data_IF_527641454652
#
_entry.id   IF_527641454652
#
_cell.length_a   1.000
_cell.length_b   1.000
_cell.length_c   1.000
_cell.angle_alpha   90.00
_cell.angle_beta   90.00
_cell.angle_gamma   90.00
#
_symmetry.space_group_name_H-M   'P 1'
#
loop_
_entity.id
_entity.type
_entity.pdbx_description
1 polymer ?
2 non-polymer ?
3 water ?
#
# COMPACT_ATOMS: atom_id res chain seq x y z
N UNK A 1 16.86 24.51 -12.69
CA UNK A 1 16.67 23.24 -13.41
C UNK A 1 15.79 22.22 -12.67
N UNK A 2 14.69 21.86 -13.30
CA UNK A 2 13.54 21.11 -12.82
C UNK A 2 13.97 19.79 -12.22
N UNK A 3 13.30 19.32 -11.18
CA UNK A 3 13.61 18.01 -10.63
C UNK A 3 13.27 16.91 -11.62
N UNK A 4 14.01 15.80 -11.51
CA UNK A 4 13.81 14.61 -12.33
C UNK A 4 13.66 13.40 -11.42
N UNK A 5 12.61 12.62 -11.56
CA UNK A 5 12.55 11.35 -10.84
C UNK A 5 13.69 10.43 -11.27
N UNK A 6 14.66 10.23 -10.38
CA UNK A 6 15.70 9.25 -10.67
C UNK A 6 15.06 7.88 -10.74
N UNK A 7 15.36 7.15 -11.81
CA UNK A 7 14.82 5.83 -12.00
C UNK A 7 13.63 5.74 -12.94
N UNK A 8 13.39 6.77 -13.75
CA UNK A 8 12.25 6.75 -14.65
C UNK A 8 12.60 5.96 -15.90
N UNK A 9 11.76 4.98 -16.25
CA UNK A 9 12.03 4.08 -17.35
C UNK A 9 10.79 3.95 -18.22
N UNK A 10 10.96 4.08 -19.54
CA UNK A 10 9.89 3.75 -20.47
C UNK A 10 10.00 2.27 -20.77
N UNK A 11 8.96 1.50 -20.42
CA UNK A 11 9.07 0.06 -20.48
C UNK A 11 9.01 -0.40 -21.94
N UNK A 12 9.62 -1.55 -22.25
CA UNK A 12 9.54 -2.09 -23.60
C UNK A 12 8.09 -2.34 -23.98
N UNK A 13 7.70 -2.02 -25.22
CA UNK A 13 6.33 -2.36 -25.65
C UNK A 13 6.12 -3.86 -25.63
N UNK A 14 5.04 -4.28 -24.98
CA UNK A 14 4.70 -5.69 -24.86
C UNK A 14 3.22 -5.88 -25.18
N UNK A 15 2.83 -7.06 -25.65
CA UNK A 15 1.42 -7.27 -25.93
C UNK A 15 0.63 -7.30 -24.66
N UNK A 16 -0.67 -6.96 -24.70
CA UNK A 16 -1.49 -7.00 -23.48
C UNK A 16 -1.49 -8.39 -22.86
N UNK A 17 -1.51 -8.42 -21.54
CA UNK A 17 -1.71 -9.66 -20.80
C UNK A 17 -3.21 -9.92 -20.63
N UNK A 18 -3.65 -11.17 -20.68
CA UNK A 18 -5.05 -11.44 -20.37
C UNK A 18 -5.32 -11.17 -18.92
N UNK A 19 -6.56 -10.81 -18.54
CA UNK A 19 -6.91 -10.79 -17.13
C UNK A 19 -6.73 -12.19 -16.56
N UNK A 20 -6.19 -12.26 -15.35
CA UNK A 20 -5.75 -13.52 -14.76
C UNK A 20 -6.91 -14.10 -13.96
N UNK A 21 -7.51 -15.15 -14.53
CA UNK A 21 -8.42 -16.01 -13.79
C UNK A 21 -7.67 -17.21 -13.27
N UNK A 22 -6.70 -17.70 -14.02
CA UNK A 22 -5.79 -18.69 -13.48
C UNK A 22 -5.13 -18.21 -12.19
N UNK A 23 -5.56 -18.77 -11.02
CA UNK A 23 -5.15 -18.32 -9.67
C UNK A 23 -5.66 -16.90 -9.53
N UNK A 24 -6.99 -16.68 -9.23
CA UNK A 24 -7.42 -15.28 -9.22
C UNK A 24 -7.51 -14.93 -7.77
N UNK A 25 -8.46 -15.60 -7.12
CA UNK A 25 -8.56 -15.63 -5.67
C UNK A 25 -8.33 -17.06 -5.19
N UNK A 26 -7.27 -17.25 -4.40
CA UNK A 26 -7.08 -18.38 -3.50
C UNK A 26 -7.70 -18.08 -2.15
N UNK A 27 -8.72 -17.23 -2.16
CA UNK A 27 -9.20 -16.56 -0.96
C UNK A 27 -8.04 -15.86 -0.26
N UNK A 28 -7.33 -14.96 -0.94
CA UNK A 28 -6.09 -14.43 -0.37
C UNK A 28 -6.28 -13.64 0.92
N UNK A 29 -7.45 -13.02 1.14
CA UNK A 29 -7.57 -12.12 2.28
C UNK A 29 -7.84 -12.84 3.60
N UNK A 30 -8.07 -14.15 3.58
CA UNK A 30 -8.26 -14.88 4.83
C UNK A 30 -6.92 -15.09 5.51
N UNK A 31 -6.85 -14.85 6.82
CA UNK A 31 -5.61 -14.82 7.59
C UNK A 31 -5.82 -15.58 8.90
N UNK A 32 -4.83 -15.53 9.80
CA UNK A 32 -4.82 -16.39 10.99
C UNK A 32 -5.50 -15.72 12.19
N UNK A 33 -6.29 -16.49 12.93
CA UNK A 33 -6.99 -15.94 14.08
C UNK A 33 -6.00 -15.45 15.14
N UNK A 34 -6.30 -14.35 15.82
CA UNK A 34 -5.43 -13.89 16.89
C UNK A 34 -5.37 -14.91 18.04
N UNK A 35 -4.35 -14.75 18.87
CA UNK A 35 -4.25 -15.57 20.08
C UNK A 35 -5.40 -15.27 21.03
N UNK A 36 -5.88 -16.30 21.73
CA UNK A 36 -6.95 -16.08 22.70
C UNK A 36 -6.46 -15.41 23.98
N UNK A 37 -5.21 -15.64 24.39
CA UNK A 37 -4.73 -15.11 25.67
C UNK A 37 -3.68 -14.04 25.44
N UNK A 38 -3.64 -13.09 26.38
CA UNK A 38 -2.64 -12.04 26.30
C UNK A 38 -1.23 -12.64 26.43
N UNK A 39 -1.08 -13.67 27.25
CA UNK A 39 0.24 -14.24 27.49
C UNK A 39 0.80 -14.88 26.22
N UNK A 40 -0.05 -15.55 25.45
CA UNK A 40 0.40 -16.12 24.17
C UNK A 40 0.88 -15.03 23.23
N UNK A 41 0.11 -13.95 23.14
CA UNK A 41 0.46 -12.85 22.25
C UNK A 41 1.79 -12.23 22.65
N UNK A 42 1.96 -11.92 23.93
CA UNK A 42 3.21 -11.33 24.37
C UNK A 42 4.39 -12.24 24.05
N UNK A 43 4.19 -13.56 24.14
CA UNK A 43 5.28 -14.49 23.86
C UNK A 43 5.63 -14.50 22.37
N UNK A 44 4.65 -14.28 21.50
CA UNK A 44 4.92 -14.32 20.07
C UNK A 44 5.76 -13.15 19.60
N UNK A 45 5.87 -12.09 20.39
CA UNK A 45 6.66 -10.92 20.00
C UNK A 45 7.82 -10.67 20.95
N UNK A 46 8.22 -11.68 21.72
CA UNK A 46 9.29 -11.51 22.71
C UNK A 46 10.59 -11.10 22.05
N UNK A 47 10.86 -11.63 20.86
CA UNK A 47 12.10 -11.28 20.15
C UNK A 47 12.08 -9.82 19.71
N UNK A 48 10.95 -9.34 19.20
CA UNK A 48 10.85 -7.92 18.85
C UNK A 48 11.02 -7.06 20.08
N UNK A 49 10.31 -7.43 21.16
CA UNK A 49 10.42 -6.66 22.40
C UNK A 49 11.87 -6.62 22.90
N UNK A 50 12.59 -7.74 22.76
CA UNK A 50 13.98 -7.77 23.20
C UNK A 50 14.87 -6.91 22.32
N UNK A 51 14.53 -6.77 21.04
CA UNK A 51 15.28 -5.89 20.16
C UNK A 51 14.99 -4.41 20.45
N UNK A 52 13.95 -4.11 21.22
CA UNK A 52 13.70 -2.77 21.68
C UNK A 52 12.89 -1.90 20.75
N UNK A 53 12.65 -2.34 19.51
CA UNK A 53 11.81 -1.57 18.60
C UNK A 53 11.27 -2.49 17.53
N UNK A 54 10.14 -2.09 16.97
CA UNK A 54 9.54 -2.73 15.81
C UNK A 54 10.15 -2.13 14.55
N UNK A 55 10.65 -2.98 13.65
CA UNK A 55 11.30 -2.52 12.41
C UNK A 55 10.29 -2.63 11.28
N UNK A 56 9.95 -1.49 10.68
CA UNK A 56 8.81 -1.35 9.78
C UNK A 56 9.32 -0.94 8.42
N UNK A 57 8.97 -1.71 7.38
CA UNK A 57 9.33 -1.37 6.02
C UNK A 57 8.27 -0.53 5.34
N UNK A 58 8.69 0.58 4.75
CA UNK A 58 7.81 1.49 4.00
C UNK A 58 8.73 2.47 3.29
N UNK A 59 8.19 3.51 2.64
CA UNK A 59 9.08 4.55 2.11
C UNK A 59 8.40 5.90 2.32
N UNK A 60 8.96 6.97 1.75
CA UNK A 60 8.35 8.28 2.03
C UNK A 60 7.77 8.85 0.74
N UNK A 61 7.36 7.99 -0.17
CA UNK A 61 6.83 8.43 -1.44
C UNK A 61 5.33 8.36 -1.63
N UNK A 62 4.56 8.11 -0.56
CA UNK A 62 3.10 7.96 -0.65
C UNK A 62 2.41 8.92 0.30
N UNK A 63 2.13 10.12 -0.18
CA UNK A 63 1.43 11.11 0.63
C UNK A 63 0.14 10.53 1.19
N UNK A 64 -0.14 10.87 2.45
CA UNK A 64 -1.23 10.42 3.30
C UNK A 64 -0.98 9.04 3.88
N UNK A 65 0.01 8.29 3.39
CA UNK A 65 0.25 6.92 3.86
C UNK A 65 1.63 6.73 4.46
N UNK A 66 2.69 7.08 3.74
CA UNK A 66 4.01 7.12 4.35
C UNK A 66 4.82 8.16 3.60
N UNK A 67 5.18 9.23 4.30
CA UNK A 67 5.81 10.38 3.68
C UNK A 67 6.46 11.18 4.81
N UNK A 68 7.35 12.10 4.45
CA UNK A 68 7.97 12.95 5.46
C UNK A 68 7.21 14.27 5.52
N UNK A 69 6.67 14.59 6.68
CA UNK A 69 5.94 15.84 6.84
C UNK A 69 6.92 17.00 6.71
N UNK A 70 6.63 17.99 5.86
CA UNK A 70 7.59 19.08 5.64
C UNK A 70 7.73 20.03 6.82
N UNK A 71 6.78 20.06 7.74
CA UNK A 71 6.87 20.96 8.88
C UNK A 71 7.55 20.30 10.07
N UNK A 72 7.13 19.08 10.42
CA UNK A 72 7.72 18.38 11.55
C UNK A 72 8.96 17.59 11.18
N UNK A 73 9.14 17.26 9.90
CA UNK A 73 10.23 16.40 9.47
C UNK A 73 10.07 14.93 9.80
N UNK A 74 8.93 14.53 10.36
CA UNK A 74 8.72 13.15 10.77
C UNK A 74 8.11 12.32 9.64
N UNK A 75 8.49 11.04 9.59
CA UNK A 75 7.77 10.08 8.76
C UNK A 75 6.40 9.86 9.38
N UNK A 76 5.35 9.98 8.57
CA UNK A 76 3.99 9.97 9.10
C UNK A 76 3.05 9.53 7.97
N UNK A 77 1.76 9.43 8.30
CA UNK A 77 0.76 8.92 7.38
C UNK A 77 -0.01 7.75 7.97
N UNK A 78 -1.04 7.35 7.23
CA UNK A 78 -1.95 6.29 7.69
C UNK A 78 -1.20 4.98 7.93
N UNK A 79 -0.33 4.58 7.01
CA UNK A 79 0.43 3.33 7.19
C UNK A 79 1.39 3.44 8.38
N UNK A 80 2.00 4.61 8.56
CA UNK A 80 2.86 4.83 9.72
C UNK A 80 2.07 4.65 11.00
N UNK A 81 0.85 5.17 11.04
CA UNK A 81 0.04 5.09 12.25
C UNK A 81 -0.46 3.66 12.49
N UNK A 82 -0.80 2.93 11.42
CA UNK A 82 -1.16 1.52 11.58
C UNK A 82 -0.01 0.75 12.21
N UNK A 83 1.21 0.95 11.70
CA UNK A 83 2.36 0.27 12.27
C UNK A 83 2.59 0.68 13.72
N UNK A 84 2.34 1.95 14.04
CA UNK A 84 2.48 2.41 15.41
C UNK A 84 1.51 1.74 16.37
N UNK A 85 0.35 1.31 15.87
CA UNK A 85 -0.58 0.61 16.75
C UNK A 85 -0.07 -0.80 17.05
N UNK A 86 0.60 -1.44 16.09
CA UNK A 86 1.26 -2.71 16.39
C UNK A 86 2.32 -2.49 17.45
N UNK A 87 3.12 -1.43 17.31
CA UNK A 87 4.17 -1.15 18.29
C UNK A 87 3.59 -0.86 19.66
N UNK A 88 2.46 -0.14 19.70
CA UNK A 88 1.78 0.10 20.97
C UNK A 88 1.42 -1.21 21.66
N UNK A 89 0.92 -2.19 20.90
CA UNK A 89 0.54 -3.45 21.50
C UNK A 89 1.75 -4.23 22.02
N UNK A 90 2.91 -4.06 21.38
CA UNK A 90 4.12 -4.76 21.81
C UNK A 90 4.74 -4.08 23.01
N UNK A 91 4.91 -2.75 22.94
CA UNK A 91 5.70 -2.00 23.90
C UNK A 91 4.89 -1.18 24.89
N UNK A 92 3.60 -0.95 24.62
CA UNK A 92 2.78 -0.11 25.46
C UNK A 92 2.60 1.31 24.94
N UNK A 93 3.50 1.76 24.06
CA UNK A 93 3.42 3.08 23.43
C UNK A 93 3.90 2.95 21.99
N UNK A 94 3.39 3.80 21.10
CA UNK A 94 3.70 3.63 19.66
C UNK A 94 5.11 4.07 19.26
N UNK A 95 5.90 4.65 20.17
CA UNK A 95 7.14 5.33 19.80
C UNK A 95 8.24 4.40 19.30
N UNK A 96 8.19 3.12 19.65
CA UNK A 96 9.34 2.23 19.52
C UNK A 96 9.35 1.57 18.14
N UNK A 97 9.62 2.40 17.14
CA UNK A 97 9.63 1.96 15.75
C UNK A 97 10.90 2.49 15.09
N UNK A 98 11.51 1.65 14.25
CA UNK A 98 12.59 2.05 13.35
C UNK A 98 12.14 1.71 11.93
N UNK A 99 12.31 2.63 11.00
CA UNK A 99 11.88 2.42 9.62
C UNK A 99 13.05 1.92 8.79
N UNK A 100 12.78 0.94 7.92
CA UNK A 100 13.68 0.58 6.84
C UNK A 100 13.05 1.07 5.54
N UNK A 101 13.72 2.01 4.87
CA UNK A 101 13.14 2.58 3.66
C UNK A 101 13.25 1.55 2.53
N UNK A 102 12.10 1.15 1.99
CA UNK A 102 11.98 0.13 0.97
C UNK A 102 11.03 0.61 -0.13
N UNK A 103 11.41 0.39 -1.38
CA UNK A 103 10.48 0.68 -2.46
C UNK A 103 9.41 -0.41 -2.55
N UNK A 104 8.36 -0.12 -3.32
CA UNK A 104 7.33 -1.12 -3.59
C UNK A 104 7.94 -2.42 -4.11
N UNK A 105 8.99 -2.32 -4.93
CA UNK A 105 9.59 -3.49 -5.52
C UNK A 105 10.41 -4.31 -4.53
N UNK A 106 10.70 -3.76 -3.35
CA UNK A 106 11.54 -4.43 -2.36
C UNK A 106 10.74 -5.00 -1.20
N UNK A 107 9.42 -4.88 -1.20
CA UNK A 107 8.62 -5.31 -0.05
C UNK A 107 8.77 -6.81 0.20
N UNK A 108 8.59 -7.63 -0.84
CA UNK A 108 8.62 -9.07 -0.66
C UNK A 108 10.01 -9.54 -0.25
N UNK A 109 11.06 -9.05 -0.92
CA UNK A 109 12.39 -9.55 -0.61
C UNK A 109 12.81 -9.19 0.82
N UNK A 110 12.46 -7.99 1.28
CA UNK A 110 12.79 -7.60 2.65
C UNK A 110 12.16 -8.55 3.66
N UNK A 111 10.91 -8.94 3.40
CA UNK A 111 10.24 -9.89 4.29
C UNK A 111 10.88 -11.27 4.20
N UNK A 112 11.22 -11.71 2.98
CA UNK A 112 11.83 -13.03 2.80
C UNK A 112 13.16 -13.11 3.53
N UNK A 113 13.92 -12.03 3.50
CA UNK A 113 15.23 -11.96 4.11
C UNK A 113 15.17 -11.56 5.58
N UNK A 114 13.98 -11.40 6.16
CA UNK A 114 13.82 -11.02 7.57
C UNK A 114 14.54 -9.71 7.88
N UNK A 115 14.50 -8.77 6.94
CA UNK A 115 15.14 -7.47 7.12
C UNK A 115 14.23 -6.48 7.84
N UNK A 116 12.93 -6.75 7.91
CA UNK A 116 11.98 -5.98 8.70
C UNK A 116 11.08 -6.97 9.43
N UNK A 117 10.47 -6.51 10.52
CA UNK A 117 9.42 -7.30 11.17
C UNK A 117 8.15 -7.33 10.33
N UNK A 118 7.73 -6.15 9.85
CA UNK A 118 6.48 -6.01 9.11
C UNK A 118 6.70 -4.97 8.02
N UNK A 119 5.95 -5.12 6.93
CA UNK A 119 5.81 -4.09 5.90
C UNK A 119 4.41 -3.50 6.05
N UNK A 120 4.33 -2.18 6.23
CA UNK A 120 3.06 -1.48 6.16
C UNK A 120 3.26 -0.41 5.09
N UNK A 121 2.94 -0.75 3.85
CA UNK A 121 3.22 0.11 2.70
C UNK A 121 2.24 -0.27 1.59
N UNK A 122 0.99 0.17 1.80
CA UNK A 122 -0.16 -0.06 0.92
C UNK A 122 -0.10 -1.41 0.22
N UNK A 123 0.13 -2.49 0.96
CA UNK A 123 0.53 -3.75 0.33
C UNK A 123 -0.69 -4.61 0.04
N UNK A 124 -1.08 -4.65 -1.24
CA UNK A 124 -2.21 -5.48 -1.65
C UNK A 124 -1.95 -6.95 -1.37
N UNK A 125 -2.94 -7.62 -0.78
CA UNK A 125 -2.88 -9.05 -0.52
C UNK A 125 -3.28 -9.80 -1.79
N UNK A 126 -2.37 -10.61 -2.32
CA UNK A 126 -2.65 -11.36 -3.54
C UNK A 126 -2.21 -12.81 -3.36
N UNK A 127 -2.81 -13.68 -4.17
CA UNK A 127 -2.44 -15.10 -4.16
C UNK A 127 -0.98 -15.31 -4.54
N UNK A 128 -0.51 -14.57 -5.55
CA UNK A 128 0.90 -14.69 -5.94
C UNK A 128 1.82 -14.29 -4.79
N UNK A 129 1.52 -13.17 -4.13
CA UNK A 129 2.36 -12.75 -3.01
C UNK A 129 2.29 -13.72 -1.84
N UNK A 130 1.13 -14.34 -1.61
CA UNK A 130 1.00 -15.26 -0.49
C UNK A 130 1.82 -16.54 -0.68
N UNK A 131 2.32 -16.81 -1.88
CA UNK A 131 3.29 -17.89 -2.03
C UNK A 131 4.63 -17.55 -1.39
N UNK A 132 4.91 -16.27 -1.18
CA UNK A 132 6.22 -15.82 -0.74
C UNK A 132 6.22 -15.18 0.64
N UNK A 133 5.13 -14.51 1.03
CA UNK A 133 5.05 -13.85 2.33
C UNK A 133 3.68 -14.12 2.95
N UNK A 134 3.57 -13.80 4.24
CA UNK A 134 2.29 -13.84 4.93
C UNK A 134 1.67 -12.45 5.02
N UNK A 135 0.39 -12.41 5.40
CA UNK A 135 -0.34 -11.16 5.50
C UNK A 135 -1.29 -11.21 6.70
N UNK A 136 -1.46 -10.06 7.33
CA UNK A 136 -2.56 -9.84 8.26
C UNK A 136 -3.90 -9.85 7.51
N UNK A 137 -4.99 -9.75 8.27
CA UNK A 137 -6.29 -9.41 7.72
C UNK A 137 -6.23 -8.01 7.07
N UNK A 138 -7.23 -7.71 6.25
CA UNK A 138 -7.21 -6.45 5.53
C UNK A 138 -7.46 -5.31 6.50
N UNK A 139 -6.68 -4.24 6.36
CA UNK A 139 -6.86 -3.04 7.18
C UNK A 139 -7.34 -1.83 6.40
N UNK A 140 -7.39 -1.92 5.06
CA UNK A 140 -7.98 -0.86 4.25
C UNK A 140 -8.23 -1.46 2.87
N UNK A 141 -9.36 -1.13 2.26
CA UNK A 141 -9.70 -1.68 0.95
C UNK A 141 -9.75 -0.55 -0.07
N UNK A 142 -8.83 -0.56 -1.03
CA UNK A 142 -8.77 0.48 -2.06
C UNK A 142 -9.13 -0.11 -3.42
N UNK A 143 -9.18 0.76 -4.44
CA UNK A 143 -9.42 0.28 -5.80
C UNK A 143 -8.62 1.12 -6.79
N UNK A 144 -8.06 0.46 -7.79
CA UNK A 144 -7.22 1.14 -8.76
C UNK A 144 -8.07 2.06 -9.64
N UNK A 145 -7.62 3.30 -9.81
CA UNK A 145 -8.32 4.23 -10.71
C UNK A 145 -7.27 5.00 -11.50
N UNK A 146 -7.67 6.14 -12.06
CA UNK A 146 -6.84 6.92 -12.97
C UNK A 146 -6.76 8.35 -12.46
N UNK A 147 -5.57 8.94 -12.52
CA UNK A 147 -5.34 10.33 -12.14
C UNK A 147 -4.84 11.10 -13.36
N UNK A 148 -5.48 12.23 -13.67
CA UNK A 148 -5.08 13.02 -14.84
C UNK A 148 -5.28 14.49 -14.52
N UNK A 149 -4.63 15.39 -15.26
CA UNK A 149 -4.91 16.81 -15.07
C UNK A 149 -6.36 17.12 -15.41
N UNK A 150 -6.87 18.19 -14.81
CA UNK A 150 -8.29 18.52 -14.95
C UNK A 150 -8.67 18.83 -16.39
N UNK A 151 -7.74 19.30 -17.21
CA UNK A 151 -8.05 19.61 -18.61
C UNK A 151 -7.83 18.42 -19.53
N UNK A 152 -7.38 17.29 -18.99
CA UNK A 152 -7.15 16.11 -19.81
C UNK A 152 -8.48 15.51 -20.26
N UNK A 153 -8.56 15.00 -21.49
CA UNK A 153 -9.77 14.29 -21.93
C UNK A 153 -9.89 12.89 -21.37
N UNK A 154 -8.90 12.40 -20.62
CA UNK A 154 -8.93 11.03 -20.11
C UNK A 154 -10.02 10.90 -19.05
N UNK A 155 -10.99 10.00 -19.30
CA UNK A 155 -11.97 9.66 -18.28
C UNK A 155 -12.26 8.17 -18.16
N UNK A 156 -11.69 7.32 -19.01
CA UNK A 156 -11.98 5.89 -18.93
C UNK A 156 -10.73 5.10 -19.33
N UNK A 157 -10.76 3.80 -19.02
CA UNK A 157 -9.57 2.97 -19.19
C UNK A 157 -9.12 2.99 -20.66
N UNK A 158 -10.06 2.92 -21.60
CA UNK A 158 -9.66 2.87 -23.00
C UNK A 158 -8.91 4.12 -23.44
N UNK A 159 -9.11 5.25 -22.74
CA UNK A 159 -8.39 6.48 -23.06
C UNK A 159 -6.90 6.38 -22.77
N UNK A 160 -6.48 5.39 -21.99
CA UNK A 160 -5.06 5.25 -21.67
C UNK A 160 -4.26 4.62 -22.82
N UNK A 161 -4.93 3.97 -23.77
CA UNK A 161 -4.22 3.35 -24.89
C UNK A 161 -3.40 4.40 -25.64
N UNK A 162 -2.13 4.09 -25.86
CA UNK A 162 -1.21 4.97 -26.57
C UNK A 162 -0.73 6.16 -25.79
N UNK A 163 -1.21 6.37 -24.57
CA UNK A 163 -0.79 7.50 -23.77
C UNK A 163 0.21 7.05 -22.71
N UNK A 164 0.92 8.02 -22.14
CA UNK A 164 2.00 7.72 -21.21
C UNK A 164 1.42 7.60 -19.81
N UNK A 165 1.43 6.40 -19.24
CA UNK A 165 0.84 6.14 -17.93
C UNK A 165 1.95 5.69 -16.99
N UNK A 166 2.01 6.32 -15.82
CA UNK A 166 3.06 6.06 -14.83
C UNK A 166 2.58 5.11 -13.75
N UNK A 167 3.43 4.12 -13.41
CA UNK A 167 3.25 3.24 -12.26
C UNK A 167 4.59 3.04 -11.59
N UNK A 168 4.57 2.78 -10.28
CA UNK A 168 5.79 2.34 -9.61
C UNK A 168 6.10 0.88 -9.95
N UNK A 169 7.38 0.57 -10.11
CA UNK A 169 7.80 -0.81 -10.33
C UNK A 169 7.40 -1.68 -9.14
N UNK A 170 7.11 -2.95 -9.42
CA UNK A 170 6.82 -3.90 -8.36
C UNK A 170 5.43 -3.81 -7.78
N UNK A 171 4.45 -3.29 -8.53
CA UNK A 171 3.11 -3.05 -8.02
C UNK A 171 2.08 -3.84 -8.80
N UNK A 172 0.95 -4.09 -8.13
CA UNK A 172 -0.21 -4.63 -8.83
C UNK A 172 -0.69 -3.65 -9.90
N UNK A 173 -0.43 -2.36 -9.70
CA UNK A 173 -0.89 -1.34 -10.63
C UNK A 173 -0.31 -1.59 -12.01
N UNK A 174 0.98 -1.93 -12.07
CA UNK A 174 1.63 -2.25 -13.34
C UNK A 174 0.97 -3.45 -14.00
N UNK A 175 0.75 -4.52 -13.23
CA UNK A 175 0.13 -5.72 -13.79
C UNK A 175 -1.23 -5.38 -14.41
N UNK A 176 -2.01 -4.52 -13.76
CA UNK A 176 -3.33 -4.21 -14.28
C UNK A 176 -3.25 -3.37 -15.55
N UNK A 177 -2.30 -2.43 -15.59
CA UNK A 177 -2.13 -1.61 -16.79
C UNK A 177 -1.62 -2.46 -17.95
N UNK A 178 -0.87 -3.52 -17.65
CA UNK A 178 -0.41 -4.43 -18.70
C UNK A 178 -1.54 -5.22 -19.35
N UNK A 179 -2.76 -5.12 -18.82
CA UNK A 179 -3.92 -5.75 -19.46
C UNK A 179 -4.56 -4.87 -20.52
N UNK A 180 -4.24 -3.58 -20.56
CA UNK A 180 -4.97 -2.66 -21.42
C UNK A 180 -4.59 -2.91 -22.88
N UNK A 181 -5.59 -2.97 -23.74
CA UNK A 181 -5.39 -3.25 -25.16
C UNK A 181 -6.13 -2.18 -25.96
N UNK A 182 -5.44 -1.45 -26.86
CA UNK A 182 -3.98 -1.44 -27.10
C UNK A 182 -3.24 -0.88 -25.88
N UNK A 183 -1.95 -1.20 -25.72
CA UNK A 183 -1.27 -0.82 -24.49
C UNK A 183 -1.06 0.68 -24.41
N UNK A 184 -1.06 1.23 -23.21
CA UNK A 184 -0.46 2.55 -23.02
C UNK A 184 1.05 2.45 -23.20
N UNK A 185 1.67 3.61 -23.32
CA UNK A 185 3.12 3.71 -23.14
C UNK A 185 3.35 3.67 -21.63
N UNK A 186 4.05 2.64 -21.15
CA UNK A 186 4.14 2.43 -19.71
C UNK A 186 5.46 3.00 -19.21
N UNK A 187 5.36 3.97 -18.32
CA UNK A 187 6.51 4.60 -17.69
C UNK A 187 6.55 4.13 -16.25
N UNK A 188 7.69 3.59 -15.82
CA UNK A 188 7.78 3.12 -14.44
C UNK A 188 8.80 3.93 -13.65
N UNK A 189 8.58 4.01 -12.33
CA UNK A 189 9.38 4.81 -11.40
C UNK A 189 9.57 4.03 -10.11
N UNK A 190 10.36 4.61 -9.19
CA UNK A 190 10.60 3.96 -7.90
C UNK A 190 9.39 4.09 -6.99
N UNK A 191 8.81 5.28 -6.89
CA UNK A 191 7.72 5.48 -5.94
C UNK A 191 6.67 6.42 -6.51
N UNK A 192 5.56 6.56 -5.78
CA UNK A 192 4.41 7.24 -6.34
C UNK A 192 4.63 8.75 -6.42
N UNK A 193 5.44 9.30 -5.50
CA UNK A 193 5.80 10.71 -5.61
C UNK A 193 6.51 11.00 -6.92
N UNK A 194 7.29 10.04 -7.43
CA UNK A 194 7.97 10.24 -8.70
C UNK A 194 6.98 10.34 -9.86
N UNK A 195 5.87 9.59 -9.80
CA UNK A 195 4.84 9.75 -10.81
C UNK A 195 4.24 11.14 -10.77
N UNK A 196 4.04 11.69 -9.57
CA UNK A 196 3.51 13.05 -9.47
C UNK A 196 4.45 14.04 -10.12
N UNK A 197 5.75 13.94 -9.84
CA UNK A 197 6.71 14.85 -10.44
C UNK A 197 6.67 14.73 -11.96
N UNK A 198 6.64 13.50 -12.49
CA UNK A 198 6.60 13.30 -13.93
C UNK A 198 5.38 13.98 -14.54
N UNK A 199 4.23 13.87 -13.90
CA UNK A 199 3.03 14.50 -14.44
C UNK A 199 3.10 16.02 -14.35
N UNK A 200 3.60 16.54 -13.22
CA UNK A 200 3.75 17.98 -13.08
C UNK A 200 4.65 18.56 -14.16
N UNK A 201 5.66 17.79 -14.58
CA UNK A 201 6.56 18.24 -15.64
C UNK A 201 6.11 17.80 -17.02
N UNK A 202 4.88 17.28 -17.15
CA UNK A 202 4.31 16.89 -18.45
C UNK A 202 5.17 15.86 -19.17
N UNK A 203 5.82 14.99 -18.40
CA UNK A 203 6.59 13.86 -18.93
C UNK A 203 5.74 12.60 -19.08
N UNK A 204 4.53 12.63 -18.55
CA UNK A 204 3.55 11.56 -18.68
C UNK A 204 2.19 12.22 -18.84
N UNK A 205 1.17 11.39 -19.10
CA UNK A 205 -0.19 11.86 -19.30
C UNK A 205 -1.14 11.50 -18.18
N UNK A 206 -0.86 10.43 -17.44
CA UNK A 206 -1.75 9.97 -16.39
C UNK A 206 -0.98 9.07 -15.45
N UNK A 207 -1.53 8.89 -14.24
CA UNK A 207 -1.05 7.92 -13.28
C UNK A 207 -2.19 6.96 -13.01
N UNK A 208 -1.89 5.67 -12.84
CA UNK A 208 -2.95 4.73 -12.46
C UNK A 208 -2.49 3.85 -11.30
N UNK A 209 -3.19 3.94 -10.16
CA UNK A 209 -2.93 3.11 -9.00
C UNK A 209 -4.09 3.26 -8.04
N UNK A 210 -3.93 2.72 -6.84
CA UNK A 210 -4.94 2.76 -5.78
C UNK A 210 -5.50 4.17 -5.62
N UNK A 211 -6.84 4.26 -5.55
CA UNK A 211 -7.45 5.59 -5.43
C UNK A 211 -7.04 6.28 -4.14
N UNK A 212 -6.73 5.51 -3.10
CA UNK A 212 -6.13 6.04 -1.87
C UNK A 212 -4.86 6.82 -2.14
N UNK A 213 -3.91 6.19 -2.85
CA UNK A 213 -2.64 6.86 -3.19
C UNK A 213 -2.89 8.04 -4.12
N UNK A 214 -3.77 7.86 -5.11
CA UNK A 214 -4.08 8.96 -6.03
C UNK A 214 -4.65 10.16 -5.27
N UNK A 215 -5.50 9.91 -4.27
CA UNK A 215 -6.04 11.02 -3.49
C UNK A 215 -4.92 11.78 -2.78
N UNK A 216 -3.88 11.07 -2.33
CA UNK A 216 -2.74 11.76 -1.75
C UNK A 216 -2.02 12.64 -2.74
N UNK A 217 -1.95 12.20 -4.01
CA UNK A 217 -1.34 13.03 -5.03
C UNK A 217 -2.21 14.24 -5.34
N UNK A 218 -3.54 14.08 -5.31
CA UNK A 218 -4.43 15.21 -5.49
C UNK A 218 -4.23 16.24 -4.37
N UNK A 219 -4.02 15.78 -3.15
CA UNK A 219 -3.81 16.70 -2.03
C UNK A 219 -2.56 17.54 -2.26
N UNK A 220 -1.52 16.96 -2.85
CA UNK A 220 -0.33 17.73 -3.19
C UNK A 220 -0.55 18.63 -4.39
N UNK A 221 -1.37 18.20 -5.33
CA UNK A 221 -1.54 18.91 -6.60
C UNK A 221 -3.01 18.94 -6.99
N UNK A 222 -3.78 19.91 -6.48
CA UNK A 222 -5.23 19.92 -6.75
C UNK A 222 -5.59 20.23 -8.19
N UNK A 223 -4.61 20.48 -9.05
CA UNK A 223 -4.88 20.57 -10.49
C UNK A 223 -5.25 19.20 -11.06
N UNK A 224 -4.96 18.13 -10.34
CA UNK A 224 -5.25 16.78 -10.80
C UNK A 224 -6.59 16.31 -10.25
N UNK A 225 -7.20 15.34 -10.94
CA UNK A 225 -8.45 14.75 -10.46
C UNK A 225 -8.50 13.27 -10.81
N UNK A 226 -9.30 12.53 -10.05
CA UNK A 226 -9.43 11.09 -10.19
C UNK A 226 -10.63 10.78 -11.07
N UNK A 227 -10.43 9.93 -12.08
CA UNK A 227 -11.46 9.60 -13.06
C UNK A 227 -11.51 8.10 -13.26
N UNK A 228 -12.61 7.66 -13.88
CA UNK A 228 -12.70 6.32 -14.38
C UNK A 228 -13.29 5.33 -13.39
N UNK A 229 -13.55 4.12 -13.87
CA UNK A 229 -14.19 3.11 -13.03
C UNK A 229 -13.18 2.45 -12.11
N UNK A 230 -13.71 1.66 -11.18
CA UNK A 230 -12.87 0.79 -10.36
C UNK A 230 -12.20 -0.24 -11.26
N UNK A 231 -10.86 -0.26 -11.28
CA UNK A 231 -10.11 -1.10 -12.20
C UNK A 231 -9.61 -2.41 -11.59
N UNK A 232 -9.50 -2.48 -10.27
CA UNK A 232 -8.96 -3.67 -9.59
C UNK A 232 -8.95 -3.46 -8.10
N UNK A 233 -9.54 -4.40 -7.37
CA UNK A 233 -9.57 -4.32 -5.91
C UNK A 233 -8.17 -4.40 -5.32
N UNK A 234 -7.93 -3.64 -4.24
CA UNK A 234 -6.62 -3.60 -3.57
C UNK A 234 -6.82 -3.71 -2.07
N UNK A 235 -6.88 -4.92 -1.54
CA UNK A 235 -7.05 -5.08 -0.09
C UNK A 235 -5.71 -5.07 0.63
N UNK A 236 -5.48 -4.05 1.45
CA UNK A 236 -4.18 -3.86 2.09
C UNK A 236 -4.01 -4.81 3.26
N UNK A 237 -2.84 -5.44 3.35
CA UNK A 237 -2.49 -6.23 4.51
C UNK A 237 -1.13 -5.80 5.02
N UNK A 238 -0.89 -6.07 6.29
CA UNK A 238 0.47 -5.96 6.84
C UNK A 238 1.25 -7.17 6.36
N UNK A 239 2.39 -6.92 5.70
CA UNK A 239 3.20 -8.01 5.17
C UNK A 239 4.14 -8.53 6.23
N UNK A 240 4.27 -9.86 6.29
CA UNK A 240 4.98 -10.55 7.36
C UNK A 240 5.74 -11.72 6.73
N UNK A 241 6.90 -12.07 7.30
CA UNK A 241 7.65 -13.23 6.80
C UNK A 241 6.74 -14.46 6.80
N UNK A 242 6.88 -15.27 5.75
CA UNK A 242 5.95 -16.37 5.48
C UNK A 242 5.83 -17.32 6.67
N UNK A 243 6.92 -17.54 7.38
CA UNK A 243 6.93 -18.53 8.45
C UNK A 243 6.62 -17.95 9.82
N UNK A 244 6.49 -16.63 9.95
CA UNK A 244 6.24 -16.04 11.26
C UNK A 244 4.74 -15.92 11.51
N UNK A 245 4.11 -17.10 11.66
CA UNK A 245 2.67 -17.12 11.87
C UNK A 245 2.28 -16.50 13.19
N UNK A 246 3.14 -16.58 14.20
CA UNK A 246 2.85 -15.94 15.47
C UNK A 246 2.69 -14.44 15.34
N UNK A 247 3.50 -13.81 14.49
CA UNK A 247 3.38 -12.37 14.29
C UNK A 247 2.12 -12.04 13.50
N UNK A 248 1.73 -12.90 12.55
CA UNK A 248 0.46 -12.71 11.85
C UNK A 248 -0.69 -12.68 12.87
N UNK A 249 -0.73 -13.67 13.75
CA UNK A 249 -1.78 -13.70 14.77
C UNK A 249 -1.73 -12.47 15.65
N UNK A 250 -0.53 -12.03 16.03
CA UNK A 250 -0.40 -10.86 16.88
C UNK A 250 -0.93 -9.61 16.19
N UNK A 251 -0.46 -9.37 14.96
CA UNK A 251 -0.95 -8.20 14.22
C UNK A 251 -2.46 -8.26 14.01
N UNK A 252 -3.01 -9.47 13.80
CA UNK A 252 -4.45 -9.54 13.61
C UNK A 252 -5.20 -9.18 14.89
N UNK A 253 -4.62 -9.45 16.06
CA UNK A 253 -5.19 -8.93 17.28
C UNK A 253 -5.18 -7.42 17.36
N UNK A 254 -4.05 -6.79 16.98
CA UNK A 254 -3.99 -5.33 16.90
C UNK A 254 -5.10 -4.80 16.01
N UNK A 255 -5.29 -5.42 14.84
CA UNK A 255 -6.31 -4.92 13.92
C UNK A 255 -7.71 -5.11 14.50
N UNK A 256 -7.97 -6.24 15.16
CA UNK A 256 -9.25 -6.37 15.86
C UNK A 256 -9.43 -5.25 16.86
N UNK A 257 -8.37 -4.92 17.61
CA UNK A 257 -8.50 -3.86 18.60
C UNK A 257 -8.85 -2.54 17.93
N UNK A 258 -8.11 -2.15 16.88
CA UNK A 258 -8.32 -0.80 16.36
C UNK A 258 -9.63 -0.70 15.58
N UNK A 259 -10.09 -1.79 14.95
CA UNK A 259 -11.41 -1.77 14.31
C UNK A 259 -12.52 -1.51 15.31
N UNK A 260 -12.33 -1.94 16.57
CA UNK A 260 -13.42 -1.95 17.52
C UNK A 260 -13.30 -0.90 18.63
N UNK A 261 -12.13 -0.30 18.83
CA UNK A 261 -11.98 0.66 19.92
C UNK A 261 -11.97 2.10 19.43
N UNK A 262 -12.28 2.32 18.15
CA UNK A 262 -12.38 3.64 17.57
C UNK A 262 -11.13 4.14 16.90
N UNK A 263 -10.00 3.46 17.11
CA UNK A 263 -8.73 3.94 16.57
C UNK A 263 -8.73 3.94 15.05
N UNK A 264 -9.25 2.88 14.44
CA UNK A 264 -9.28 2.85 12.98
C UNK A 264 -10.07 4.03 12.44
N UNK A 265 -11.25 4.28 13.01
CA UNK A 265 -12.05 5.42 12.58
C UNK A 265 -11.30 6.72 12.77
N UNK A 266 -10.61 6.87 13.90
CA UNK A 266 -9.80 8.07 14.13
C UNK A 266 -8.72 8.23 13.06
N UNK A 267 -8.03 7.14 12.72
CA UNK A 267 -6.95 7.24 11.73
C UNK A 267 -7.50 7.56 10.34
N UNK A 268 -8.66 7.00 10.00
CA UNK A 268 -9.29 7.33 8.72
C UNK A 268 -9.64 8.81 8.67
N UNK A 269 -10.27 9.34 9.71
CA UNK A 269 -10.62 10.76 9.72
C UNK A 269 -9.38 11.63 9.70
N UNK A 270 -8.29 11.15 10.30
CA UNK A 270 -7.06 11.93 10.37
C UNK A 270 -6.45 12.10 8.98
N UNK A 271 -6.49 11.05 8.16
CA UNK A 271 -5.71 11.00 6.92
C UNK A 271 -6.55 10.99 5.66
N UNK A 272 -7.74 10.40 5.67
CA UNK A 272 -8.37 9.97 4.42
C UNK A 272 -9.71 10.63 4.12
N UNK A 273 -10.05 11.74 4.79
CA UNK A 273 -11.36 12.34 4.50
C UNK A 273 -11.44 12.91 3.09
N UNK A 274 -10.31 13.06 2.39
CA UNK A 274 -10.38 13.41 0.98
C UNK A 274 -11.18 12.37 0.20
N UNK A 275 -11.25 11.13 0.70
CA UNK A 275 -11.96 10.06 0.04
C UNK A 275 -13.44 9.98 0.43
N UNK A 276 -13.89 10.85 1.33
CA UNK A 276 -15.27 10.83 1.75
C UNK A 276 -15.41 10.38 3.18
N UNK A 277 -16.66 10.31 3.65
CA UNK A 277 -16.92 9.89 5.03
C UNK A 277 -16.35 8.51 5.29
N UNK A 278 -15.94 8.28 6.54
CA UNK A 278 -15.35 7.02 6.92
C UNK A 278 -16.33 5.88 6.68
N UNK A 279 -15.93 4.81 6.01
CA UNK A 279 -16.76 3.61 5.96
C UNK A 279 -16.53 2.81 7.24
N UNK A 280 -17.29 1.73 7.40
CA UNK A 280 -16.94 0.77 8.42
C UNK A 280 -15.56 0.20 8.10
N UNK A 281 -14.77 -0.15 9.11
CA UNK A 281 -13.50 -0.81 8.83
C UNK A 281 -13.74 -2.09 8.06
N UNK A 282 -12.77 -2.51 7.23
CA UNK A 282 -12.93 -3.79 6.52
C UNK A 282 -13.16 -4.94 7.48
N UNK A 283 -14.09 -5.81 7.13
CA UNK A 283 -14.36 -6.98 7.98
C UNK A 283 -13.24 -8.00 7.82
N UNK A 284 -12.65 -8.48 8.91
CA UNK A 284 -11.57 -9.48 8.79
C UNK A 284 -12.13 -10.85 8.42
N UNK A 285 -11.32 -11.62 7.70
CA UNK A 285 -11.64 -12.98 7.35
C UNK A 285 -10.53 -13.90 7.85
N UNK A 286 -10.92 -15.04 8.42
CA UNK A 286 -9.98 -15.96 9.06
C UNK A 286 -10.06 -17.33 8.41
N UNK A 287 -8.89 -17.95 8.20
CA UNK A 287 -8.82 -19.31 7.68
C UNK A 287 -9.17 -20.33 8.75
N UNK A 288 -8.84 -20.04 10.00
CA UNK A 288 -9.01 -21.00 11.08
C UNK A 288 -9.96 -20.46 12.14
#
# INVERSE_FOLDING_TARGET
>A
PLPTPVGMEIMPPQPPLPPDSSSQDCDPTASLRPFATKAEADAAVADIRARGRLIVGLDIGSNLFSFRDPITGEITGFDVDIAGEVARDIFGVPSHVEYRILSAAERVTALQKSQVDIVVKTMSITCERRKLVNFSTVYLDANQRILAPRDSPITKVSDLSGKRVCVARGTTSLRRIREIAPPPVIVSVVNWADCLVALQQREIDAVSTDDTILAGLVEEDPYLHIVGPDMADQPYGVGINLDNTGLVRFVNGTLERIRNDGTWNTLYRKWLTVLGPAPAPPTPRYVD
#
